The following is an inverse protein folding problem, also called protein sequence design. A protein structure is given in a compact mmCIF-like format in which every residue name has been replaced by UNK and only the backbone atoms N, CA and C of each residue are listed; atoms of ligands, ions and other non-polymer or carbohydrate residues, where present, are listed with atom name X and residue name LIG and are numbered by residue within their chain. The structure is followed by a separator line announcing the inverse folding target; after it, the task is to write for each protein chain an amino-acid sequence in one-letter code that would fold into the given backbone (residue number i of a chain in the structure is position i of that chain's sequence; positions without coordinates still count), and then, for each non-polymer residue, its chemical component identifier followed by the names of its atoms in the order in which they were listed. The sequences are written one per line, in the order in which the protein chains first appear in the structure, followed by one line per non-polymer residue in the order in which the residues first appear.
data_IF_346195062622
#
_entry.id   IF_346195062622
#
_cell.length_a   1.000
_cell.length_b   1.000
_cell.length_c   1.000
_cell.angle_alpha   90.00
_cell.angle_beta   90.00
_cell.angle_gamma   90.00
#
_symmetry.space_group_name_H-M   'P 1'
#
loop_
_entity.id
_entity.type
_entity.pdbx_description
1 polymer ?
#
# COMPACT_ATOMS: atom_id res chain seq x y z
N UNK A 1 32.54 -42.10 22.31
CA UNK A 1 32.57 -40.72 21.72
C UNK A 1 31.45 -40.60 20.23
N UNK A 2 30.08 -40.36 20.77
CA UNK A 2 29.30 -39.74 18.86
C UNK A 2 28.99 -38.91 19.29
N UNK A 3 29.02 -37.75 18.61
CA UNK A 3 28.67 -36.32 18.24
C UNK A 3 27.21 -36.24 17.68
N UNK A 4 26.35 -36.32 18.31
CA UNK A 4 25.00 -36.05 17.55
C UNK A 4 25.02 -34.74 17.01
N UNK A 5 23.99 -34.83 15.52
CA UNK A 5 23.62 -33.13 14.88
C UNK A 5 23.14 -32.15 15.60
N UNK A 6 23.55 -31.17 15.49
CA UNK A 6 22.43 -30.05 16.25
C UNK A 6 21.30 -29.73 14.99
N UNK A 7 20.31 -29.76 15.38
CA UNK A 7 18.94 -29.49 14.30
C UNK A 7 18.71 -27.83 14.11
N UNK A 8 19.73 -27.08 13.30
CA UNK A 8 19.75 -25.58 13.07
C UNK A 8 17.82 -25.33 12.70
N UNK A 9 17.47 -25.10 13.54
CA UNK A 9 16.19 -23.81 12.84
C UNK A 9 16.25 -23.39 11.73
N UNK A 10 15.27 -23.33 11.05
CA UNK A 10 15.66 -22.46 9.87
C UNK A 10 14.36 -21.42 10.20
N UNK A 11 14.94 -20.29 10.11
CA UNK A 11 14.24 -18.76 10.70
C UNK A 11 13.56 -18.83 9.27
N UNK A 12 12.22 -18.17 8.75
CA UNK A 12 11.77 -17.84 7.82
C UNK A 12 12.65 -16.89 7.49
N UNK A 13 12.71 -16.52 5.86
CA UNK A 13 13.17 -15.23 5.64
C UNK A 13 12.39 -13.99 5.92
N UNK A 14 12.78 -13.11 6.06
CA UNK A 14 12.51 -11.55 6.21
C UNK A 14 12.33 -11.12 5.17
N UNK A 15 11.41 -11.03 4.59
CA UNK A 15 11.02 -10.30 3.04
C UNK A 15 10.55 -9.27 3.83
N UNK A 16 11.03 -7.78 4.03
CA UNK A 16 10.08 -6.60 4.03
C UNK A 16 9.74 -5.97 2.84
N UNK A 17 8.38 -6.81 2.88
CA UNK A 17 7.82 -5.52 1.81
C UNK A 17 7.70 -4.07 2.04
N UNK A 18 8.92 -3.57 2.16
CA UNK A 18 8.87 -2.31 2.07
C UNK A 18 7.96 -1.75 0.97
N UNK A 19 6.62 -1.30 1.15
CA UNK A 19 5.68 -0.30 0.27
C UNK A 19 6.09 1.00 0.01
N UNK A 20 6.29 1.45 -1.27
CA UNK A 20 6.83 2.66 -1.96
C UNK A 20 5.29 3.49 -1.37
N UNK A 21 5.45 4.59 -1.01
CA UNK A 21 5.06 6.04 -0.82
C UNK A 21 6.10 7.12 -1.00
N UNK A 22 6.30 7.13 -2.32
CA UNK A 22 6.53 8.78 -2.73
C UNK A 22 6.17 8.56 -4.34
N UNK A 23 5.11 9.71 -4.57
CA UNK A 23 4.57 10.10 -6.15
C UNK A 23 6.36 10.85 -6.13
N UNK A 24 6.15 10.21 -7.39
CA UNK A 24 7.65 11.39 -8.13
C UNK A 24 7.53 11.73 -10.05
N UNK A 25 7.72 12.88 -10.30
CA UNK A 25 6.97 13.23 -11.31
C UNK A 25 8.44 13.59 -12.13
N UNK A 26 7.91 14.15 -13.75
CA UNK A 26 8.26 13.66 -14.84
C UNK A 26 9.46 14.50 -15.74
N UNK A 27 10.00 14.13 -17.22
CA UNK A 27 10.23 14.46 -18.26
C UNK A 27 9.12 14.87 -19.19
N UNK A 28 8.96 15.94 -20.04
CA UNK A 28 8.10 16.21 -21.07
C UNK A 28 8.41 15.59 -22.27
N UNK A 29 6.76 14.88 -22.94
CA UNK A 29 6.69 14.53 -24.56
C UNK A 29 5.40 15.08 -25.17
N UNK A 30 5.47 16.17 -26.12
CA UNK A 30 4.49 16.29 -27.49
C UNK A 30 2.94 16.15 -27.25
N UNK A 31 2.45 17.20 -27.58
CA UNK A 31 1.40 17.21 -27.98
C UNK A 31 0.42 16.66 -28.75
N UNK A 32 -0.95 15.83 -28.44
CA UNK A 32 -2.24 15.64 -28.99
C UNK A 32 -3.32 16.34 -28.84
N UNK A 33 -3.61 16.58 -30.44
CA UNK A 33 -5.04 17.59 -30.77
C UNK A 33 -6.29 17.90 -29.64
N UNK A 34 -6.74 18.96 -29.52
CA UNK A 34 -8.13 19.37 -28.88
C UNK A 34 -9.03 19.12 -29.91
N UNK A 35 -10.13 18.38 -29.56
CA UNK A 35 -11.41 17.76 -30.90
C UNK A 35 -12.38 19.66 -30.43
N UNK A 36 -12.44 19.51 -31.45
CA UNK A 36 -13.30 21.40 -31.60
C UNK A 36 -14.88 21.07 -31.24
N UNK A 37 -15.52 21.27 -30.00
CA UNK A 37 -17.01 21.26 -30.14
C UNK A 37 -17.67 22.96 -30.25
N UNK A 38 -17.69 22.93 -31.59
CA UNK A 38 -18.69 24.22 -31.85
C UNK A 38 -20.07 24.24 -31.12
N UNK A 39 -20.22 25.55 -30.15
CA UNK A 39 -21.64 25.82 -29.49
C UNK A 39 -22.14 27.11 -30.27
N UNK A 40 -22.79 27.35 -30.54
CA UNK A 40 -23.43 28.35 -31.41
C UNK A 40 -24.19 29.55 -30.13
N UNK A 41 -23.89 30.88 -30.07
CA UNK A 41 -23.95 31.83 -28.98
C UNK A 41 -25.58 32.41 -28.66
N UNK A 42 -26.13 31.94 -27.70
CA UNK A 42 -27.34 32.13 -26.81
C UNK A 42 -26.87 33.59 -25.52
N UNK A 43 -27.56 34.77 -25.83
CA UNK A 43 -27.10 35.91 -25.10
C UNK A 43 -27.92 35.58 -23.44
N UNK A 44 -27.02 35.37 -22.36
CA UNK A 44 -27.34 36.64 -21.40
C UNK A 44 -26.10 36.34 -20.02
N UNK A 45 -26.20 37.53 -19.26
CA UNK A 45 -25.29 37.36 -18.37
C UNK A 45 -24.05 37.18 -18.22
N UNK A 46 -23.33 38.57 -17.56
CA UNK A 46 -22.33 39.06 -17.60
C UNK A 46 -21.92 38.15 -15.99
N UNK A 47 -21.27 37.11 -15.99
CA UNK A 47 -20.63 36.56 -14.50
C UNK A 47 -19.61 35.57 -15.05
N UNK A 48 -18.44 36.44 -15.22
CA UNK A 48 -17.00 35.96 -16.19
C UNK A 48 -15.88 35.19 -15.01
N UNK A 49 -16.82 34.29 -13.96
CA UNK A 49 -16.12 34.01 -12.75
C UNK A 49 -15.37 32.32 -13.17
N UNK A 50 -16.69 31.51 -14.12
CA UNK A 50 -16.17 30.27 -14.60
C UNK A 50 -15.85 29.90 -15.69
N UNK A 51 -14.49 30.09 -16.45
CA UNK A 51 -14.02 29.58 -17.65
C UNK A 51 -14.00 28.29 -17.59
N UNK A 52 -13.85 27.57 -18.72
CA UNK A 52 -13.78 26.09 -18.59
C UNK A 52 -12.50 26.45 -19.47
N UNK A 53 -12.05 27.32 -19.52
CA UNK A 53 -10.98 27.39 -20.49
C UNK A 53 -9.91 26.41 -19.92
N UNK A 54 -8.83 25.41 -20.36
CA UNK A 54 -7.44 25.09 -19.60
C UNK A 54 -6.36 26.23 -19.54
N UNK A 55 -6.28 26.56 -18.58
CA UNK A 55 -5.49 27.46 -17.46
C UNK A 55 -4.01 27.27 -18.36
N UNK A 56 -3.89 27.50 -19.02
CA UNK A 56 -2.45 27.15 -20.48
C UNK A 56 -1.22 28.08 -20.74
N UNK A 57 -2.28 29.55 -20.39
CA UNK A 57 -1.53 30.52 -20.99
C UNK A 57 -1.16 31.74 -20.05
N UNK A 58 -2.12 31.87 -18.88
CA UNK A 58 -2.09 32.72 -17.94
C UNK A 58 -1.12 32.20 -16.30
N UNK A 59 -0.34 30.99 -16.56
CA UNK A 59 0.47 30.58 -15.76
C UNK A 59 1.90 29.70 -16.37
N UNK A 60 1.91 30.37 -17.57
CA UNK A 60 3.78 29.38 -18.18
C UNK A 60 4.76 29.28 -17.36
N UNK A 61 4.72 30.48 -16.78
CA UNK A 61 6.17 30.30 -15.90
C UNK A 61 5.87 29.45 -15.42
N UNK A 62 5.02 29.87 -14.36
CA UNK A 62 5.00 28.80 -13.19
C UNK A 62 5.07 27.45 -13.80
N UNK A 63 4.11 26.69 -14.50
CA UNK A 63 4.10 25.78 -15.06
C UNK A 63 5.63 25.09 -15.46
N UNK A 64 6.78 25.63 -16.13
CA UNK A 64 7.61 26.10 -16.30
C UNK A 64 8.82 25.43 -14.70
N UNK A 65 8.68 26.05 -14.05
CA UNK A 65 8.96 25.89 -13.14
C UNK A 65 8.74 24.55 -12.20
N UNK A 66 7.60 24.28 -12.12
CA UNK A 66 7.23 23.18 -11.48
C UNK A 66 7.70 21.64 -12.59
N UNK A 67 7.29 22.05 -14.13
CA UNK A 67 7.80 21.09 -14.61
C UNK A 67 9.56 20.51 -14.84
N UNK A 68 10.17 21.70 -14.03
CA UNK A 68 11.95 21.65 -14.05
C UNK A 68 11.37 21.15 -12.37
N UNK A 69 11.02 21.55 -11.53
CA UNK A 69 10.81 20.91 -10.44
C UNK A 69 11.02 19.06 -10.24
N UNK A 70 9.76 19.35 -11.09
CA UNK A 70 9.53 17.51 -10.99
C UNK A 70 10.87 16.70 -11.62
N UNK A 71 11.32 17.56 -12.80
CA UNK A 71 12.57 16.46 -13.17
C UNK A 71 13.80 16.63 -12.72
N UNK A 72 13.79 17.69 -11.85
CA UNK A 72 15.06 17.50 -10.48
C UNK A 72 14.71 16.62 -9.82
N UNK A 73 13.30 16.33 -9.05
CA UNK A 73 13.11 15.57 -7.70
C UNK A 73 13.19 14.40 -8.71
N UNK A 74 12.88 13.82 -9.97
CA UNK A 74 12.99 12.28 -10.65
C UNK A 74 14.36 12.32 -10.85
N UNK A 75 15.51 12.99 -11.38
CA UNK A 75 17.02 13.16 -11.32
C UNK A 75 17.58 13.17 -10.21
N UNK A 76 17.44 13.60 -8.99
CA UNK A 76 17.99 13.53 -7.59
C UNK A 76 17.41 12.09 -7.06
N UNK A 77 16.36 11.83 -7.34
CA UNK A 77 15.92 10.25 -7.01
C UNK A 77 16.72 9.18 -7.37
N UNK A 78 16.38 9.38 -9.25
CA UNK A 78 17.53 8.79 -9.49
C UNK A 78 19.52 8.22 -9.37
N UNK A 79 19.83 9.73 -8.80
CA UNK A 79 20.88 9.72 -7.82
C UNK A 79 20.75 8.95 -6.33
N UNK A 80 19.91 8.31 -6.28
CA UNK A 80 19.74 7.89 -4.98
C UNK A 80 20.38 9.47 -3.75
N UNK A 81 19.96 10.49 -4.03
CA UNK A 81 20.40 11.92 -3.60
C UNK A 81 19.27 11.77 -2.34
N UNK A 82 19.19 11.81 -1.03
CA UNK A 82 17.78 11.91 -0.28
C UNK A 82 17.72 13.33 0.08
N UNK A 83 18.87 13.38 0.48
CA UNK A 83 19.05 15.13 1.11
C UNK A 83 18.35 16.22 -0.04
N UNK A 84 18.76 15.82 -1.33
CA UNK A 84 18.06 16.76 -2.24
C UNK A 84 16.92 16.62 -2.49
N UNK A 85 16.40 15.06 -2.72
CA UNK A 85 14.90 14.93 -2.52
C UNK A 85 14.57 15.26 -1.95
N UNK A 86 14.47 15.48 -0.34
CA UNK A 86 13.69 15.70 0.73
C UNK A 86 13.61 17.37 0.75
N UNK A 87 14.46 18.12 -0.10
CA UNK A 87 14.74 19.41 0.06
C UNK A 87 13.56 19.82 -0.78
N UNK A 88 12.93 19.47 -1.97
CA UNK A 88 11.47 20.12 -2.40
C UNK A 88 10.32 19.38 -1.51
N UNK A 89 10.39 18.73 -0.25
CA UNK A 89 9.28 18.48 0.32
C UNK A 89 9.29 19.69 1.63
N UNK A 90 8.17 20.54 1.48
CA UNK A 90 7.56 21.15 2.68
C UNK A 90 8.12 20.71 4.39
N UNK A 91 8.25 21.52 5.32
CA UNK A 91 8.80 21.24 6.45
C UNK A 91 7.58 20.64 7.39
N UNK A 92 6.53 21.15 6.88
CA UNK A 92 4.80 20.39 7.77
C UNK A 92 4.45 19.51 6.80
N UNK A 93 5.12 19.13 5.59
CA UNK A 93 4.65 18.03 4.67
C UNK A 93 4.01 17.13 5.42
N UNK A 94 2.56 16.78 4.87
CA UNK A 94 2.23 15.26 5.59
C UNK A 94 1.32 14.71 4.08
N UNK A 95 0.93 13.28 3.81
CA UNK A 95 0.22 12.82 2.79
C UNK A 95 -1.10 12.30 3.01
N UNK A 96 -1.78 11.56 2.11
CA UNK A 96 -2.86 11.17 2.29
C UNK A 96 -3.14 10.03 3.69
N UNK A 97 -1.86 9.48 3.76
CA UNK A 97 -1.77 7.94 4.42
C UNK A 97 -1.44 8.45 6.04
N UNK A 98 -1.03 9.54 6.18
CA UNK A 98 -0.70 10.10 7.63
C UNK A 98 0.42 10.23 7.69
N UNK A 99 1.72 10.29 6.41
CA UNK A 99 3.10 10.17 6.61
C UNK A 99 3.54 11.46 6.69
N UNK A 100 4.41 11.95 7.69
CA UNK A 100 5.44 13.08 7.74
C UNK A 100 6.41 13.20 7.05
N UNK A 101 7.36 14.55 6.58
CA UNK A 101 8.47 14.40 5.63
C UNK A 101 9.77 13.45 6.33
N UNK A 102 9.74 13.00 7.27
CA UNK A 102 10.49 11.93 7.97
C UNK A 102 10.44 10.52 7.71
N UNK A 103 9.04 10.16 8.06
CA UNK A 103 8.21 8.83 7.72
C UNK A 103 8.81 8.43 6.19
N UNK A 104 8.08 9.64 5.48
CA UNK A 104 8.61 9.54 3.85
C UNK A 104 10.14 9.57 3.41
N UNK A 105 11.04 10.10 4.10
CA UNK A 105 12.71 10.22 4.04
C UNK A 105 13.09 9.08 4.43
N UNK A 106 12.40 8.12 5.83
CA UNK A 106 13.06 6.68 6.20
C UNK A 106 12.59 5.59 5.24
N UNK A 107 11.56 5.92 4.87
CA UNK A 107 11.17 5.21 4.36
C UNK A 107 12.08 4.83 2.73
N UNK A 108 12.05 6.03 2.38
CA UNK A 108 12.91 6.17 1.01
C UNK A 108 14.23 5.61 0.92
N UNK A 109 14.82 6.34 2.45
CA UNK A 109 16.27 5.21 2.18
C UNK A 109 15.92 3.55 2.60
N UNK A 110 15.14 3.23 2.86
CA UNK A 110 14.64 1.86 3.35
C UNK A 110 14.33 1.50 2.26
N UNK A 111 14.01 1.68 1.48
CA UNK A 111 13.46 1.33 0.07
C UNK A 111 15.24 1.55 -0.93
N UNK A 112 15.39 2.30 -1.22
CA UNK A 112 17.20 2.12 -1.44
C UNK A 112 17.79 1.42 -1.18
N UNK A 113 17.96 1.11 0.41
CA UNK A 113 18.64 0.13 0.52
C UNK A 113 18.25 -1.23 0.51
N UNK A 114 16.90 -1.87 -0.07
CA UNK A 114 16.64 -2.81 -0.63
C UNK A 114 16.90 -3.06 -1.70
N UNK A 115 16.51 -2.00 -2.36
CA UNK A 115 16.73 -2.07 -3.76
C UNK A 115 17.30 -1.02 -4.45
N UNK A 116 19.15 -1.19 -4.27
CA UNK A 116 20.28 -0.36 -4.43
C UNK A 116 20.42 0.19 -5.95
N UNK A 117 19.52 -0.40 -6.95
CA UNK A 117 19.43 -0.19 -8.34
C UNK A 117 18.01 0.53 -8.92
N UNK A 118 17.33 0.88 -8.01
CA UNK A 118 16.50 1.21 -8.10
C UNK A 118 16.00 2.70 -8.82
N UNK A 119 15.47 2.58 -10.18
CA UNK A 119 14.92 3.58 -11.06
C UNK A 119 13.79 3.80 -10.90
N UNK A 120 13.26 4.92 -10.95
CA UNK A 120 12.02 5.24 -11.36
C UNK A 120 11.85 6.53 -12.36
N UNK A 121 10.72 6.36 -13.55
CA UNK A 121 10.03 7.29 -14.20
C UNK A 121 8.92 7.73 -14.21
N UNK A 122 8.56 9.25 -14.32
CA UNK A 122 7.17 9.50 -14.59
C UNK A 122 6.91 9.97 -15.47
N UNK A 123 5.59 10.00 -15.73
CA UNK A 123 4.57 11.05 -16.59
C UNK A 123 3.86 11.95 -15.92
N UNK A 124 3.91 13.00 -16.01
CA UNK A 124 2.43 14.05 -15.76
C UNK A 124 1.57 13.87 -16.72
N UNK A 125 0.41 13.80 -16.19
CA UNK A 125 -1.21 13.93 -17.08
C UNK A 125 -1.43 15.24 -16.63
N UNK A 126 -1.10 16.30 -15.89
CA UNK A 126 -1.82 17.34 -15.64
C UNK A 126 -1.00 18.04 -14.72
N UNK A 127 -1.13 19.58 -15.13
CA UNK A 127 -0.37 20.86 -13.89
C UNK A 127 -1.82 21.62 -13.69
N UNK A 128 -2.51 21.98 -12.67
CA UNK A 128 -3.38 22.89 -12.40
C UNK A 128 -2.57 24.11 -10.96
N UNK A 129 -2.79 25.09 -11.82
CA UNK A 129 -2.03 25.78 -10.96
C UNK A 129 -3.52 27.44 -10.54
N UNK A 130 -3.28 27.58 -9.06
CA UNK A 130 -3.92 28.54 -8.73
C UNK A 130 -3.37 29.51 -7.83
N UNK A 131 -3.13 30.64 -8.15
CA UNK A 131 -2.48 31.22 -7.20
C UNK A 131 -0.58 30.76 -7.09
N UNK A 132 -0.84 30.68 -5.32
CA UNK A 132 0.50 30.33 -4.94
C UNK A 132 0.59 28.75 -4.90
N UNK A 133 -0.46 27.70 -5.58
CA UNK A 133 -0.64 26.33 -5.36
C UNK A 133 -0.81 26.09 -6.65
N UNK A 134 -0.54 24.68 -6.65
CA UNK A 134 -0.50 23.15 -7.92
C UNK A 134 -0.35 22.16 -7.36
N UNK A 135 -1.24 21.73 -8.60
CA UNK A 135 -1.89 20.17 -8.34
C UNK A 135 -0.81 19.98 -9.57
N UNK A 136 -0.42 18.81 -9.34
CA UNK A 136 0.35 17.95 -10.60
C UNK A 136 -0.11 16.30 -10.65
N UNK A 137 -1.01 15.56 -11.21
CA UNK A 137 -1.59 14.46 -11.36
C UNK A 137 -0.41 13.38 -12.26
N UNK A 138 -0.06 12.79 -12.17
CA UNK A 138 1.53 12.22 -12.43
C UNK A 138 0.50 10.14 -12.93
N UNK A 139 1.63 9.73 -13.71
CA UNK A 139 1.76 8.49 -13.43
C UNK A 139 3.32 7.85 -13.05
N UNK A 140 3.85 6.68 -12.36
CA UNK A 140 4.76 6.73 -12.02
C UNK A 140 5.17 5.32 -11.98
N UNK A 141 6.44 4.82 -12.45
CA UNK A 141 6.75 3.14 -12.60
C UNK A 141 7.94 3.22 -12.06
N UNK A 142 8.40 2.31 -11.06
CA UNK A 142 9.96 1.78 -10.69
C UNK A 142 9.71 1.09 -10.73
N UNK A 143 11.11 0.21 -10.96
CA UNK A 143 12.43 -0.61 -11.46
C UNK A 143 13.19 -1.44 -10.59
N UNK A 144 13.65 -2.44 -10.18
CA UNK A 144 14.60 -2.09 -9.61
C UNK A 144 15.03 -3.93 -9.13
N UNK A 145 16.36 -4.10 -8.46
CA UNK A 145 16.25 -5.91 -7.79
C UNK A 145 16.75 -5.49 -6.68
N UNK A 146 16.66 -6.70 -5.96
CA UNK A 146 16.37 -6.61 -4.07
C UNK A 146 18.17 -6.90 -4.01
N UNK A 147 18.71 -6.16 -2.94
CA UNK A 147 20.02 -5.97 -2.62
C UNK A 147 21.15 -7.33 -2.53
N UNK A 148 20.29 -8.55 -1.66
CA UNK A 148 20.81 -9.57 -1.75
C UNK A 148 19.26 -10.93 -1.88
N UNK A 149 20.12 -11.83 -2.44
CA UNK A 149 19.57 -12.76 -3.27
C UNK A 149 18.44 -13.83 -2.25
N UNK A 150 17.32 -14.03 -2.14
CA UNK A 150 16.15 -14.91 -1.40
C UNK A 150 17.16 -16.16 -0.97
N UNK A 151 17.25 -16.28 0.13
CA UNK A 151 17.53 -17.71 0.70
C UNK A 151 17.21 -19.05 0.43
N UNK A 152 17.57 -19.68 -0.55
CA UNK A 152 16.70 -21.15 -0.82
C UNK A 152 15.96 -21.17 -2.21
N UNK A 153 16.08 -19.95 -2.69
CA UNK A 153 15.74 -19.67 -4.12
C UNK A 153 17.15 -19.43 -4.78
N UNK A 154 17.88 -18.47 -4.15
CA UNK A 154 19.08 -18.00 -4.36
C UNK A 154 19.20 -17.30 -6.02
N UNK A 155 18.44 -16.24 -6.03
CA UNK A 155 18.11 -14.79 -6.97
C UNK A 155 17.26 -13.97 -6.23
N UNK A 156 18.22 -12.48 -6.70
CA UNK A 156 17.82 -11.52 -6.43
C UNK A 156 16.33 -11.36 -7.01
N UNK A 157 15.54 -10.66 -6.24
CA UNK A 157 14.08 -10.10 -6.45
C UNK A 157 13.97 -8.95 -8.02
N UNK A 158 12.86 -9.44 -8.62
CA UNK A 158 12.89 -8.19 -9.53
C UNK A 158 11.84 -7.56 -9.07
N UNK A 159 11.77 -6.05 -8.64
CA UNK A 159 10.98 -5.03 -8.09
C UNK A 159 10.03 -4.59 -9.67
N UNK A 160 9.00 -4.32 -10.13
CA UNK A 160 7.72 -3.42 -10.92
C UNK A 160 7.08 -2.79 -10.22
N UNK A 161 7.07 -1.59 -10.00
CA UNK A 161 5.92 -0.61 -9.46
C UNK A 161 5.31 0.40 -10.66
N UNK A 162 3.96 0.57 -10.39
CA UNK A 162 3.16 1.49 -11.13
C UNK A 162 2.15 1.95 -10.25
N UNK A 163 2.22 3.21 -10.23
CA UNK A 163 1.57 4.00 -9.26
C UNK A 163 0.78 5.65 -10.03
N UNK A 164 -0.14 6.14 -9.86
CA UNK A 164 -1.05 6.97 -9.79
C UNK A 164 -1.47 7.80 -8.84
N UNK A 165 -1.03 9.14 -8.87
CA UNK A 165 -1.53 10.18 -7.91
C UNK A 165 -1.52 11.44 -8.06
N UNK A 166 -1.52 12.53 -7.13
CA UNK A 166 -1.66 13.57 -6.76
C UNK A 166 -0.34 14.21 -6.00
N UNK A 167 0.25 15.03 -6.76
CA UNK A 167 1.09 16.20 -5.70
C UNK A 167 0.62 17.31 -5.23
N UNK A 168 0.37 18.18 -4.50
CA UNK A 168 0.41 19.30 -3.50
C UNK A 168 1.14 19.93 -3.37
N UNK A 169 1.30 21.07 -4.54
CA UNK A 169 2.34 21.69 -4.47
C UNK A 169 2.05 23.32 -3.86
N UNK A 170 3.21 23.93 -3.21
CA UNK A 170 2.84 25.68 -3.01
C UNK A 170 4.30 26.20 -2.67
N UNK A 171 4.50 27.59 -3.49
CA UNK A 171 4.89 28.64 -3.81
C UNK A 171 6.00 29.04 -2.31
N UNK A 172 6.63 28.91 -1.35
CA UNK A 172 6.88 29.69 -0.70
C UNK A 172 8.48 30.63 -1.16
N UNK A 173 8.04 31.95 -1.30
CA UNK A 173 9.03 33.15 -1.86
C UNK A 173 8.95 32.94 -3.57
N UNK A 174 10.41 32.37 -3.94
CA UNK A 174 10.83 32.00 -5.08
C UNK A 174 10.96 30.26 -5.02
N UNK A 175 10.38 29.54 -4.42
CA UNK A 175 10.87 27.81 -4.51
C UNK A 175 9.59 27.62 -3.96
N UNK A 176 9.25 26.42 -4.85
CA UNK A 176 8.08 25.56 -5.33
C UNK A 176 8.31 24.51 -4.31
N UNK A 177 8.01 23.87 -3.29
CA UNK A 177 7.78 22.74 -2.20
C UNK A 177 6.37 22.11 -2.40
N UNK A 178 6.58 20.66 -2.63
CA UNK A 178 5.98 19.65 -1.69
C UNK A 178 5.10 19.85 -0.68
N UNK A 179 3.75 19.99 -0.19
CA UNK A 179 3.10 20.15 0.69
C UNK A 179 2.40 19.09 1.00
N UNK A 180 1.92 17.99 0.25
CA UNK A 180 1.80 16.73 0.53
C UNK A 180 1.64 15.86 -0.96
N UNK A 181 0.82 14.39 -0.89
CA UNK A 181 0.56 14.01 -2.08
C UNK A 181 -0.75 12.69 -1.58
N UNK A 182 -1.35 12.18 -2.58
CA UNK A 182 -1.98 11.05 -2.49
C UNK A 182 -1.99 10.24 -3.54
N UNK A 183 -2.03 8.69 -3.35
CA UNK A 183 -1.76 7.66 -4.42
C UNK A 183 -3.08 7.32 -4.71
N UNK A 184 -3.89 7.61 -5.90
CA UNK A 184 -4.63 6.59 -6.14
C UNK A 184 -5.18 5.34 -6.13
N UNK A 185 -3.59 5.36 -6.80
CA UNK A 185 -3.81 3.86 -7.93
C UNK A 185 -2.34 3.28 -7.29
N UNK A 186 -1.96 2.11 -6.95
CA UNK A 186 -0.61 1.24 -6.90
C UNK A 186 -0.94 0.34 -7.14
N UNK A 187 -0.05 -0.56 -8.11
CA UNK A 187 0.54 -2.15 -7.97
C UNK A 187 1.93 -2.09 -7.72
N UNK A 188 2.42 -2.96 -7.21
CA UNK A 188 3.74 -3.81 -6.90
C UNK A 188 3.94 -5.17 -7.28
N UNK A 189 4.91 -5.50 -8.21
CA UNK A 189 5.62 -6.76 -8.29
C UNK A 189 6.86 -7.02 -7.71
N UNK A 190 7.01 -7.83 -6.84
CA UNK A 190 8.29 -8.25 -6.28
C UNK A 190 8.00 -9.70 -6.84
N UNK A 191 9.28 -10.50 -7.54
CA UNK A 191 9.48 -11.87 -8.14
C UNK A 191 10.85 -12.40 -7.63
N UNK A 192 10.84 -13.25 -7.67
CA UNK A 192 12.09 -14.46 -7.45
C UNK A 192 12.34 -15.61 -8.40
N UNK A 193 13.59 -16.06 -8.55
CA UNK A 193 13.27 -17.55 -9.55
C UNK A 193 12.47 -17.60 -10.33
N UNK A 194 11.59 -18.33 -10.54
CA UNK A 194 10.67 -19.16 -12.05
C UNK A 194 9.34 -18.15 -11.71
N UNK A 195 9.35 -17.22 -10.65
CA UNK A 195 8.03 -16.71 -10.44
C UNK A 195 8.36 -15.14 -11.29
N UNK A 196 9.43 -14.63 -11.61
CA UNK A 196 10.06 -13.77 -12.12
C UNK A 196 9.39 -13.75 -14.10
N UNK A 197 8.73 -14.81 -14.27
CA UNK A 197 8.26 -15.15 -15.88
C UNK A 197 6.72 -15.62 -15.32
N UNK A 198 6.67 -15.88 -14.11
CA UNK A 198 5.07 -15.82 -13.86
C UNK A 198 3.74 -15.17 -14.54
N UNK A 199 3.08 -15.63 -15.33
CA UNK A 199 2.25 -14.39 -15.53
C UNK A 199 0.73 -14.98 -14.76
N UNK A 200 0.84 -13.94 -14.00
CA UNK A 200 0.03 -13.57 -12.50
C UNK A 200 -1.10 -12.48 -12.72
N UNK A 201 -1.96 -12.26 -12.10
CA UNK A 201 -3.20 -11.11 -12.40
C UNK A 201 -3.95 -11.06 -10.67
N UNK A 202 -3.74 -9.99 -10.26
CA UNK A 202 -4.16 -9.75 -8.95
C UNK A 202 -4.95 -8.51 -8.89
N UNK A 203 -6.50 -8.91 -9.00
CA UNK A 203 -7.54 -7.69 -8.97
C UNK A 203 -8.38 -7.86 -8.00
N UNK A 204 -8.57 -6.20 -7.29
CA UNK A 204 -9.56 -5.90 -6.01
C UNK A 204 -10.34 -4.57 -6.69
N UNK A 205 -11.50 -4.10 -6.23
CA UNK A 205 -11.21 -2.53 -6.38
C UNK A 205 -10.51 -1.65 -5.83
N UNK A 206 -10.20 -0.51 -6.44
CA UNK A 206 -9.48 0.56 -6.06
C UNK A 206 -9.72 1.28 -4.91
N UNK A 207 -11.11 1.49 -4.67
CA UNK A 207 -11.67 1.53 -3.59
C UNK A 207 -13.13 1.30 -2.93
N UNK A 208 -13.30 1.23 -1.67
CA UNK A 208 -14.29 0.77 -0.90
C UNK A 208 -14.49 1.28 0.55
N UNK A 209 -16.20 1.59 0.88
CA UNK A 209 -16.23 2.12 1.73
C UNK A 209 -15.82 1.24 3.38
N UNK A 210 -15.40 1.89 3.95
CA UNK A 210 -15.00 1.54 5.54
C UNK A 210 -16.18 0.13 5.94
N UNK A 211 -15.84 -0.85 6.45
CA UNK A 211 -16.39 -1.65 7.11
C UNK A 211 -17.08 -2.60 6.36
N UNK A 212 -17.29 -2.38 4.58
CA UNK A 212 -17.75 -3.20 3.80
C UNK A 212 -17.18 -4.15 3.11
N UNK A 213 -17.48 -5.50 2.48
CA UNK A 213 -17.49 -6.16 2.19
C UNK A 213 -16.63 -6.21 0.52
N UNK A 214 -15.45 -6.86 0.43
CA UNK A 214 -14.66 -6.30 -1.01
C UNK A 214 -14.45 -8.01 -1.36
N UNK A 215 -14.09 -8.28 -2.64
CA UNK A 215 -13.67 -9.60 -2.89
C UNK A 215 -11.67 -8.96 -3.82
N UNK A 216 -11.44 -9.75 -3.37
CA UNK A 216 -9.79 -9.89 -4.58
C UNK A 216 -9.39 -11.40 -4.71
N UNK A 217 -9.14 -11.57 -6.13
CA UNK A 217 -9.23 -12.84 -6.99
C UNK A 217 -7.57 -12.41 -7.64
N UNK A 218 -6.96 -13.38 -7.23
CA UNK A 218 -6.10 -13.74 -7.99
C UNK A 218 -6.17 -14.70 -9.04
N UNK A 219 -5.26 -14.34 -10.01
CA UNK A 219 -5.51 -15.36 -11.51
C UNK A 219 -4.24 -16.07 -11.55
N UNK A 220 -3.57 -16.91 -12.07
CA UNK A 220 -2.19 -17.40 -12.24
C UNK A 220 -2.58 -18.51 -13.52
N UNK A 221 -1.42 -18.25 -14.66
CA UNK A 221 -0.84 -19.84 -15.60
C UNK A 221 0.23 -19.71 -15.22
N UNK A 222 0.14 -21.28 -14.84
CA UNK A 222 1.62 -21.96 -14.50
C UNK A 222 1.93 -23.29 -15.49
N UNK A 223 2.57 -22.69 -16.10
CA UNK A 223 3.98 -24.01 -16.58
C UNK A 223 3.61 -25.55 -15.95
N UNK A 224 2.95 -26.22 -17.12
CA UNK A 224 3.23 -26.88 -17.04
C UNK A 224 4.00 -28.31 -16.14
N UNK A 225 3.49 -29.07 -15.33
CA UNK A 225 4.72 -29.66 -14.15
C UNK A 225 5.14 -28.98 -12.96
N UNK A 226 4.28 -28.05 -12.90
CA UNK A 226 4.99 -26.70 -12.00
C UNK A 226 3.48 -27.03 -11.31
N UNK A 227 3.58 -26.64 -9.72
CA UNK A 227 2.17 -26.42 -8.60
C UNK A 227 2.44 -25.13 -8.09
N UNK A 228 1.57 -24.47 -7.60
CA UNK A 228 1.35 -23.18 -6.62
C UNK A 228 0.79 -23.53 -5.47
N UNK A 229 1.50 -22.89 -4.37
CA UNK A 229 0.78 -22.35 -3.27
C UNK A 229 0.77 -20.95 -3.14
N UNK A 230 -0.18 -20.63 -2.63
CA UNK A 230 -0.69 -18.42 -2.12
C UNK A 230 -1.12 -18.47 -0.88
N UNK A 231 -1.52 -17.03 -0.80
CA UNK A 231 -2.43 -16.38 -0.10
C UNK A 231 -2.65 -15.33 -0.28
N UNK A 232 -3.72 -14.25 -0.10
CA UNK A 232 -4.15 -13.31 -0.33
C UNK A 232 -4.40 -12.43 1.20
N UNK A 233 -3.84 -11.31 1.78
CA UNK A 233 -3.93 -10.91 2.54
C UNK A 233 -4.56 -9.31 2.66
N UNK A 234 -5.07 -8.71 3.29
CA UNK A 234 -4.82 -7.03 3.41
C UNK A 234 -5.11 -6.72 5.21
N UNK A 235 -3.98 -5.43 4.94
CA UNK A 235 -3.65 -4.86 6.09
C UNK A 235 -4.05 -3.19 5.69
N UNK A 236 -4.20 -2.89 7.09
CA UNK A 236 -3.90 -0.93 7.02
C UNK A 236 -2.62 -0.77 6.49
N UNK A 237 -3.16 0.35 5.67
CA UNK A 237 -1.46 1.09 5.51
C UNK A 237 -1.16 1.55 6.78
N UNK A 238 0.69 1.43 7.64
CA UNK A 238 0.73 2.11 8.70
C UNK A 238 2.03 2.01 8.77
N UNK A 239 2.83 2.70 9.13
CA UNK A 239 4.06 3.07 9.30
C UNK A 239 4.76 2.62 10.68
N UNK A 240 5.62 1.72 11.26
CA UNK A 240 6.02 0.75 10.11
C UNK A 240 4.97 -0.33 10.16
N UNK A 241 5.03 -0.89 8.78
CA UNK A 241 4.15 -1.81 8.11
C UNK A 241 4.36 -3.44 8.78
N UNK A 242 3.48 -3.66 9.91
CA UNK A 242 3.02 -4.38 10.37
C UNK A 242 3.22 -5.86 9.79
N UNK A 243 3.79 -6.82 10.43
CA UNK A 243 4.43 -8.06 9.35
C UNK A 243 2.84 -8.98 8.72
N UNK A 244 3.14 -9.46 7.76
CA UNK A 244 1.75 -9.82 7.21
C UNK A 244 1.13 -11.00 7.83
N UNK A 245 0.01 -11.43 8.26
CA UNK A 245 0.30 -13.22 8.66
C UNK A 245 -0.82 -13.64 7.32
N UNK A 246 0.03 -14.71 7.18
CA UNK A 246 0.45 -15.14 5.67
C UNK A 246 -0.19 -16.75 6.24
N UNK A 247 -1.65 -17.20 5.53
CA UNK A 247 -1.35 -18.57 5.35
C UNK A 247 -1.91 -18.72 4.12
N UNK A 248 -0.48 -19.69 3.62
CA UNK A 248 -0.35 -20.28 2.47
C UNK A 248 -1.59 -21.11 2.21
N UNK A 249 -1.70 -21.71 0.74
CA UNK A 249 -2.55 -22.67 0.83
C UNK A 249 -1.91 -23.07 -0.69
N UNK A 250 -2.41 -25.08 -1.27
CA UNK A 250 -2.54 -25.10 -2.00
C UNK A 250 -3.41 -24.55 -3.14
N UNK A 251 -2.76 -24.16 -4.08
CA UNK A 251 -3.78 -23.62 -5.01
C UNK A 251 -3.74 -24.69 -6.24
N UNK A 252 -5.02 -25.47 -6.22
CA UNK A 252 -6.02 -26.71 -7.07
C UNK A 252 -6.45 -26.10 -8.27
N UNK A 253 -6.18 -25.10 -8.69
CA UNK A 253 -6.61 -24.54 -9.91
C UNK A 253 -6.40 -23.11 -10.06
N UNK A 254 -6.14 -22.42 -11.37
CA UNK A 254 -5.94 -21.29 -11.88
C UNK A 254 -5.99 -19.53 -10.81
N UNK A 255 -7.07 -19.85 -9.86
CA UNK A 255 -7.68 -19.03 -9.10
C UNK A 255 -7.64 -19.42 -8.13
N UNK A 256 -7.29 -17.80 -6.79
CA UNK A 256 -7.72 -17.72 -5.45
C UNK A 256 -8.12 -16.76 -5.45
N UNK A 257 -9.71 -16.70 -4.90
CA UNK A 257 -10.43 -15.83 -4.32
C UNK A 257 -10.62 -15.65 -3.15
N UNK A 258 -10.32 -14.53 -2.40
CA UNK A 258 -10.95 -14.03 -1.17
C UNK A 258 -11.94 -12.91 -0.63
N UNK A 259 -12.72 -12.98 -0.18
CA UNK A 259 -14.18 -11.99 0.30
C UNK A 259 -13.36 -11.66 1.76
N UNK A 260 -13.40 -10.55 1.38
CA UNK A 260 -12.79 -9.46 2.61
C UNK A 260 -13.32 -8.30 3.42
N UNK A 261 -13.65 -7.95 4.75
CA UNK A 261 -14.08 -6.24 5.08
C UNK A 261 -13.10 -5.98 4.45
N UNK A 262 -13.22 -4.32 4.40
CA UNK A 262 -12.40 -3.20 4.06
C UNK A 262 -12.28 -3.06 6.36
N UNK A 263 -11.30 -2.27 6.48
CA UNK A 263 -11.06 -2.15 7.85
C UNK A 263 -12.02 -0.85 8.22
N UNK A 264 -12.50 -0.74 9.80
CA UNK A 264 -13.20 -0.05 10.32
C UNK A 264 -12.33 1.55 10.52
N UNK A 265 -10.50 1.71 10.58
CA UNK A 265 -10.34 2.76 11.21
C UNK A 265 -10.00 3.80 9.68
N UNK A 266 -10.51 3.83 8.92
CA UNK A 266 -10.84 4.70 7.82
C UNK A 266 -9.50 4.79 7.66
N UNK A 267 -8.97 4.08 7.27
CA UNK A 267 -6.93 3.93 6.69
C UNK A 267 -7.33 3.14 5.44
N UNK A 268 -6.56 3.97 4.62
CA UNK A 268 -6.11 2.69 3.48
C UNK A 268 -5.40 1.58 3.40
N UNK A 269 -5.73 0.48 3.05
CA UNK A 269 -4.80 -0.80 2.91
C UNK A 269 -4.02 -1.21 1.73
N UNK A 270 -3.13 -1.99 1.78
CA UNK A 270 -2.04 -3.08 1.31
C UNK A 270 -2.63 -4.36 1.50
N UNK A 271 -3.67 -4.76 -0.05
CA UNK A 271 -3.91 -5.97 -0.50
C UNK A 271 -2.45 -6.55 -1.13
N UNK A 272 -2.33 -8.00 -0.77
CA UNK A 272 -1.15 -8.30 -1.20
C UNK A 272 -1.42 -9.78 -1.24
N UNK A 273 -1.24 -10.30 -2.58
CA UNK A 273 -0.98 -12.23 -2.78
C UNK A 273 0.40 -12.37 -2.74
N UNK A 274 0.59 -13.52 -2.21
CA UNK A 274 1.94 -14.19 -2.24
C UNK A 274 1.76 -15.44 -3.15
N UNK A 275 2.72 -15.82 -3.94
CA UNK A 275 2.87 -16.93 -4.82
C UNK A 275 3.68 -17.76 -5.05
N UNK A 276 3.77 -18.78 -4.42
CA UNK A 276 5.08 -19.48 -4.23
C UNK A 276 4.81 -20.56 -5.14
N UNK A 277 5.87 -20.93 -6.30
CA UNK A 277 5.73 -21.86 -7.45
C UNK A 277 6.96 -23.46 -6.72
N UNK A 278 6.14 -24.52 -6.54
CA UNK A 278 6.65 -25.10 -6.18
C UNK A 278 6.85 -26.57 -7.86
N UNK A 279 7.25 -27.30 -7.21
CA UNK A 279 7.43 -28.69 -8.37
C UNK A 279 5.68 -29.61 -7.70
N UNK A 280 6.07 -30.24 -8.84
CA UNK A 280 4.88 -31.62 -8.67
C UNK A 280 4.73 -32.10 -7.32
N UNK A 281 5.82 -32.30 -7.12
CA UNK A 281 5.64 -32.40 -5.26
C UNK A 281 5.29 -31.51 -4.08
N UNK A 282 5.11 -30.86 -4.63
CA UNK A 282 5.10 -29.21 -3.40
C UNK A 282 6.56 -29.70 -2.15
N UNK A 283 7.31 -30.02 -2.60
CA UNK A 283 8.59 -30.22 -1.69
C UNK A 283 9.94 -28.86 -2.13
N UNK A 284 10.30 -28.41 -2.92
CA UNK A 284 10.81 -27.50 -3.71
C UNK A 284 10.26 -26.29 -3.69
N UNK A 285 10.38 -24.86 -3.33
CA UNK A 285 10.07 -23.67 -3.81
C UNK A 285 11.03 -23.34 -4.83
N UNK A 286 10.45 -23.06 -6.00
CA UNK A 286 11.62 -22.85 -7.23
C UNK A 286 11.53 -21.52 -7.63
N UNK A 287 10.22 -20.59 -7.35
CA UNK A 287 10.09 -19.12 -7.24
C UNK A 287 9.11 -18.61 -6.36
N UNK A 288 9.44 -17.40 -6.09
CA UNK A 288 8.12 -16.96 -5.61
C UNK A 288 7.55 -15.18 -5.94
N UNK A 289 6.46 -15.15 -5.67
CA UNK A 289 6.03 -13.31 -6.13
C UNK A 289 4.91 -13.29 -5.08
N UNK A 290 5.66 -11.43 -5.04
CA UNK A 290 4.65 -11.11 -4.27
C UNK A 290 3.89 -10.00 -4.93
N UNK A 291 2.49 -9.94 -5.37
CA UNK A 291 1.29 -8.75 -5.88
C UNK A 291 1.11 -8.21 -4.64
N UNK A 292 1.59 -6.81 -4.87
CA UNK A 292 0.53 -5.95 -3.83
C UNK A 292 -0.37 -4.68 -4.53
N UNK A 293 -1.52 -4.43 -3.86
CA UNK A 293 -2.21 -3.21 -4.85
C UNK A 293 -2.54 -2.66 -3.71
N UNK A 294 -2.60 -0.92 -3.91
CA UNK A 294 -3.34 -0.31 -2.94
C UNK A 294 -5.19 -0.63 -2.73
N UNK A 295 -6.01 -0.32 -1.93
CA UNK A 295 -7.20 -0.24 -1.27
C UNK A 295 -7.24 1.03 -0.75
N UNK A 296 -8.14 2.29 -1.60
CA UNK A 296 -8.40 3.29 -0.79
C UNK A 296 -9.48 2.81 0.19
N UNK A 297 -10.11 3.55 1.25
CA UNK A 297 -11.04 3.16 2.35
C UNK A 297 -11.29 4.40 2.47
N UNK A 298 -12.67 4.52 2.32
CA UNK A 298 -14.05 5.94 1.99
C UNK A 298 -14.27 6.13 3.60
N UNK A 299 -13.83 6.66 4.27
CA UNK A 299 -14.03 6.70 5.61
C UNK A 299 -16.06 6.79 5.69
N UNK A 300 -16.33 6.05 6.82
CA UNK A 300 -17.77 6.38 7.45
C UNK A 300 -18.13 7.39 7.63
N UNK A 301 -18.94 8.41 7.89
CA UNK A 301 -19.44 9.43 8.48
C UNK A 301 -19.91 9.09 9.83
N UNK A 302 -19.83 7.74 10.34
CA UNK A 302 -20.83 7.65 11.52
C UNK A 302 -19.64 7.49 12.29
N UNK A 303 -19.04 8.59 13.35
CA UNK A 303 -19.00 8.80 14.39
C UNK A 303 -18.43 9.78 14.84
N UNK A 304 -18.55 10.81 15.51
CA UNK A 304 -18.38 12.33 15.79
C UNK A 304 -19.32 13.32 14.75
N UNK A 305 -20.43 13.14 14.39
CA UNK A 305 -20.85 14.69 14.40
C UNK A 305 -22.60 14.34 14.45
N UNK A 306 -22.62 13.79 16.30
CA UNK A 306 -24.39 14.55 16.43
C UNK A 306 -24.32 15.52 16.83
N UNK A 307 -24.82 16.59 16.73
CA UNK A 307 -26.06 17.31 17.00
C UNK A 307 -25.70 18.75 16.01
N UNK A 308 -25.67 19.11 14.98
CA UNK A 308 -26.47 20.70 14.58
C UNK A 308 -26.47 19.52 12.90
N UNK A 309 -27.86 19.71 12.39
CA UNK A 309 -28.95 20.65 12.37
C UNK A 309 -30.22 19.64 12.27
N UNK A 310 -31.26 19.75 12.61
CA UNK A 310 -32.53 19.57 12.84
C UNK A 310 -33.08 20.22 13.65
N UNK A 311 -33.56 21.06 14.18
CA UNK A 311 -34.20 21.58 15.20
C UNK A 311 -35.23 22.88 14.42
N UNK A 312 -35.70 22.45 13.31
CA UNK A 312 -36.89 23.28 12.80
C UNK A 312 -37.66 22.96 11.91
N UNK A 313 -38.64 22.21 11.91
CA UNK A 313 -39.88 22.04 11.91
C UNK A 313 -40.59 20.96 12.70
N UNK A 314 -41.25 21.06 13.71
CA UNK A 314 -42.49 20.69 14.16
C UNK A 314 -43.65 21.85 13.92
N UNK A 315 -44.23 21.58 13.31
CA UNK A 315 -45.68 22.82 13.06
C UNK A 315 -47.25 22.23 13.45
N UNK A 316 -47.31 22.72 15.07
CA UNK A 316 -48.56 23.21 15.02
C UNK A 316 -49.67 22.19 15.38
N UNK A 317 -50.19 21.94 16.59
CA UNK A 317 -51.65 21.71 16.68
C UNK A 317 -52.33 22.19 18.27
N UNK A 318 -53.23 23.17 18.52
CA UNK A 318 -54.37 23.25 19.40
C UNK A 318 -53.72 23.09 21.06
N UNK A 319 -54.20 24.30 21.70
CA UNK A 319 -55.51 24.64 22.04
C UNK A 319 -55.68 26.02 22.76
N UNK A 320 -56.22 27.23 22.82
CA UNK A 320 -57.32 28.15 22.78
C UNK A 320 -56.53 28.90 24.68
N UNK A 321 -56.28 29.93 24.38
CA UNK A 321 -57.66 31.10 25.47
C UNK A 321 -57.01 31.45 26.77
N UNK A 322 -56.79 32.59 27.20
CA UNK A 322 -57.24 33.46 27.97
C UNK A 322 -56.29 34.48 28.20
N UNK A 323 -56.67 35.98 28.17
CA UNK A 323 -56.17 37.23 28.93
C UNK A 323 -54.72 37.89 28.27
N UNK A 324 -54.87 39.66 27.97
CA UNK A 324 -54.57 40.69 28.60
C UNK A 324 -53.34 40.97 29.50
N UNK A 325 -52.54 41.05 28.97
CA UNK A 325 -52.57 43.01 28.74
C UNK A 325 -51.44 43.60 28.33
N UNK A 326 -51.07 44.34 28.15
CA UNK A 326 -50.49 45.55 27.92
C UNK A 326 -49.19 45.71 27.49
N UNK A 327 -48.26 46.83 26.33
CA UNK A 327 -47.26 47.54 25.93
C UNK A 327 -47.32 48.75 26.64
N UNK A 328 -45.89 49.24 26.51
CA UNK A 328 -44.34 48.95 26.58
C UNK A 328 -43.97 49.85 26.92
N UNK A 329 -42.36 50.17 26.51
CA UNK A 329 -41.24 51.06 26.93
C UNK A 329 -40.17 49.94 27.52
N UNK A 330 -38.65 50.08 27.70
CA UNK A 330 -38.41 51.14 26.48
C UNK A 330 -36.86 51.07 26.35
N UNK A 331 -35.74 51.64 25.75
CA UNK A 331 -34.78 52.54 25.94
C UNK A 331 -33.63 51.90 26.64
N UNK A 332 -32.34 51.59 25.67
CA UNK A 332 -30.51 52.10 25.81
C UNK A 332 -30.30 52.14 27.15
N UNK A 333 -28.96 51.67 27.47
CA UNK A 333 -27.56 52.32 27.07
C UNK A 333 -26.54 51.09 27.50
N UNK A 334 -25.59 50.36 26.65
CA UNK A 334 -23.86 51.39 26.73
C UNK A 334 -23.70 51.09 27.99
N UNK A 335 -22.10 50.82 27.54
CA UNK A 335 -20.77 51.11 28.14
C UNK A 335 -20.16 49.59 28.37
N UNK A 336 -19.31 48.91 27.94
CA UNK A 336 -17.47 49.41 28.27
C UNK A 336 -17.21 49.45 29.58
N UNK A 337 -15.79 48.43 29.66
CA UNK A 337 -14.90 48.34 30.17
C UNK A 337 -14.18 47.06 30.45
N UNK A 338 -13.35 46.54 30.61
CA UNK A 338 -11.84 47.11 30.55
C UNK A 338 -11.22 45.79 31.16
N UNK A 339 -9.83 45.49 30.85
CA UNK A 339 -8.36 44.70 31.11
C UNK A 339 -8.21 43.62 31.90
N UNK A 340 -7.91 42.66 31.07
CA UNK A 340 -6.54 42.47 32.09
C UNK A 340 -5.69 42.24 33.49
N UNK A 341 -5.72 40.43 33.36
CA UNK A 341 -4.56 40.24 34.39
C UNK A 341 -3.50 39.11 33.78
N UNK A 342 -2.47 39.16 34.02
CA UNK A 342 -1.38 38.57 33.27
C UNK A 342 -0.69 37.57 34.42
N UNK A 343 0.25 36.74 33.88
CA UNK A 343 0.89 35.46 34.24
C UNK A 343 0.72 34.66 35.31
N UNK A 344 1.26 33.35 35.50
CA UNK A 344 1.96 32.98 34.81
C UNK A 344 2.30 31.46 35.98
N UNK A 345 2.64 30.73 36.15
CA UNK A 345 3.60 29.59 36.46
C UNK A 345 3.57 28.06 36.23
N UNK A 346 4.44 27.24 35.71
CA UNK A 346 5.05 26.28 36.50
C UNK A 346 4.23 24.91 36.72
N UNK A 347 4.85 24.15 36.04
CA UNK A 347 5.21 22.72 36.46
C UNK A 347 4.85 22.29 37.43
N UNK A 348 4.37 20.95 37.71
CA UNK A 348 4.55 20.09 38.41
C UNK A 348 4.47 18.56 37.71
N UNK A 349 5.64 17.65 37.59
CA UNK A 349 5.84 16.27 37.14
C UNK A 349 4.99 15.76 38.32
N UNK A 350 4.64 14.49 37.89
CA UNK A 350 3.98 13.25 38.90
C UNK A 350 3.77 11.96 38.69
N UNK A 351 4.67 10.97 38.42
CA UNK A 351 4.59 9.46 38.61
C UNK A 351 3.64 9.15 39.61
N UNK A 352 3.02 8.58 38.68
CA UNK A 352 1.88 7.09 38.84
C UNK A 352 2.28 5.75 38.21
N UNK A 353 2.34 5.00 39.69
CA UNK A 353 2.14 3.20 39.30
C UNK A 353 1.22 3.17 38.82
N UNK A 354 1.43 2.23 37.73
CA UNK A 354 0.38 0.94 37.39
C UNK A 354 -0.62 0.29 38.74
N UNK A 355 -1.85 -0.35 38.63
CA UNK A 355 -2.05 -1.84 39.47
C UNK A 355 -1.94 -3.11 38.11
N UNK A 356 -1.43 -3.53 38.93
CA UNK A 356 -1.68 -5.40 38.11
C UNK A 356 -3.54 -5.86 38.51
N UNK A 357 -3.77 -6.43 37.20
CA UNK A 357 -4.82 -7.26 37.48
C UNK A 357 -4.44 -8.69 36.45
N UNK A 358 -4.36 -9.62 37.50
CA UNK A 358 -4.48 -11.22 37.12
C UNK A 358 -5.59 -11.37 36.45
N UNK A 359 -5.73 -12.17 35.12
CA UNK A 359 -6.75 -13.70 34.96
C UNK A 359 -5.86 -14.17 34.81
N UNK A 360 -5.88 -15.61 35.20
CA UNK A 360 -5.93 -17.30 34.50
C UNK A 360 -6.73 -17.89 33.49
N UNK A 361 -6.90 -18.38 32.46
CA UNK A 361 -6.82 -20.19 32.27
C UNK A 361 -6.15 -20.57 30.64
N UNK A 362 -5.24 -21.24 30.99
CA UNK A 362 -5.00 -22.44 30.20
C UNK A 362 -5.63 -22.38 28.52
N UNK A 363 -4.89 -22.68 27.57
CA UNK A 363 -4.10 -24.00 27.35
C UNK A 363 -4.34 -25.02 26.08
N UNK A 364 -4.24 -24.71 25.15
CA UNK A 364 -4.06 -26.18 23.89
C UNK A 364 -2.83 -26.39 22.76
N UNK A 365 -1.93 -26.79 23.12
CA UNK A 365 -0.97 -27.03 22.60
C UNK A 365 -0.51 -28.26 22.59
N UNK A 366 -0.80 -29.97 22.48
CA UNK A 366 -0.21 -30.58 22.59
C UNK A 366 0.96 -30.78 22.38
N UNK A 367 2.31 -31.38 23.43
CA UNK A 367 3.31 -31.62 23.70
C UNK A 367 3.74 -32.90 22.95
N UNK A 368 4.74 -33.14 21.70
CA UNK A 368 5.29 -34.35 21.81
C UNK A 368 5.32 -35.42 22.96
N UNK A 369 5.47 -36.82 22.97
CA UNK A 369 5.88 -37.68 24.02
C UNK A 369 4.65 -38.35 24.56
N UNK A 370 3.79 -38.98 23.54
CA UNK A 370 3.22 -40.34 23.74
C UNK A 370 2.86 -41.11 22.51
N UNK A 371 3.61 -42.52 22.13
CA UNK A 371 3.22 -43.68 21.74
C UNK A 371 4.29 -44.58 21.34
N UNK A 372 5.25 -45.34 22.88
CA UNK A 372 6.00 -46.34 22.07
C UNK A 372 5.03 -47.80 23.00
N UNK A 373 4.83 -48.67 22.04
CA UNK A 373 4.39 -49.91 22.94
C UNK A 373 2.44 -50.50 22.11
N UNK A 374 1.99 -50.68 21.30
CA UNK A 374 1.64 -52.70 21.01
C UNK A 374 2.01 -53.11 19.65
N UNK A 375 3.22 -53.77 19.11
CA UNK A 375 2.79 -55.10 19.34
C UNK A 375 2.00 -55.44 18.05
N UNK A 376 2.19 -55.90 17.13
CA UNK A 376 1.93 -56.95 16.26
C UNK A 376 2.39 -57.55 15.03
N UNK A 377 3.30 -58.33 15.06
CA UNK A 377 4.52 -58.77 13.48
C UNK A 377 2.81 -59.77 12.69
N UNK A 378 3.67 -59.72 11.46
CA UNK A 378 3.40 -61.14 10.83
C UNK A 378 4.47 -61.59 10.13
N UNK A 379 4.85 -62.50 10.21
CA UNK A 379 6.16 -63.43 9.81
C UNK A 379 6.04 -63.65 8.43
N UNK A 380 7.76 -63.19 7.87
CA UNK A 380 7.93 -64.00 6.94
C UNK A 380 7.66 -65.37 6.58
N UNK A 381 7.76 -66.04 5.01
CA UNK A 381 8.33 -67.19 5.00
C UNK A 381 9.50 -67.18 3.47
N UNK A 382 10.84 -68.06 4.28
CA UNK A 382 11.22 -68.36 3.49
C UNK A 382 11.16 -69.68 2.53
N UNK A 383 11.31 -69.53 1.08
CA UNK A 383 11.83 -70.84 0.83
C UNK A 383 12.23 -70.70 -0.79
N UNK A 384 12.82 -71.19 -1.46
CA UNK A 384 14.67 -71.98 -1.91
C UNK A 384 14.96 -71.83 -3.10
N UNK A 385 16.14 -72.17 -3.65
CA UNK A 385 16.67 -72.51 -4.65
C UNK A 385 16.92 -72.05 -5.86
N UNK A 386 18.05 -71.91 -6.64
CA UNK A 386 19.25 -71.01 -7.56
C UNK A 386 19.27 -71.79 -8.89
N UNK A 387 20.35 -71.98 -9.80
CA UNK A 387 20.67 -70.58 -10.38
C UNK A 387 20.90 -71.63 -11.74
N UNK A 388 21.13 -70.74 -13.28
CA UNK A 388 21.99 -70.68 -13.92
C UNK A 388 22.47 -69.53 -14.90
N UNK A 389 23.63 -68.97 -15.02
CA UNK A 389 25.16 -69.13 -15.47
C UNK A 389 24.66 -68.93 -17.17
N UNK A 390 25.63 -67.64 -17.71
CA UNK A 390 26.57 -67.75 -18.70
C UNK A 390 25.55 -67.87 -19.94
N UNK A 391 26.19 -66.77 -21.03
CA UNK A 391 27.28 -66.26 -21.43
C UNK A 391 27.11 -65.38 -22.84
N UNK A 392 28.12 -64.35 -23.62
CA UNK A 392 28.26 -64.74 -24.98
C UNK A 392 27.68 -62.58 -25.26
N UNK A 393 29.04 -61.64 -25.23
CA UNK A 393 29.51 -60.89 -26.16
C UNK A 393 29.77 -61.51 -27.31
N UNK A 394 30.62 -61.15 -28.37
CA UNK A 394 30.17 -59.71 -28.63
C UNK A 394 29.95 -59.98 -30.39
N UNK A 395 30.05 -58.23 -30.67
CA UNK A 395 30.77 -57.81 -32.08
C UNK A 395 30.92 -56.37 -32.24
N UNK A 396 31.76 -56.31 -32.96
CA UNK A 396 31.84 -54.70 -33.01
C UNK A 396 31.84 -54.25 -34.75
N UNK A 397 31.84 -52.86 -34.95
CA UNK A 397 31.68 -52.06 -36.10
C UNK A 397 30.51 -50.98 -35.82
N UNK A 398 30.43 -49.87 -36.62
CA UNK A 398 31.37 -49.07 -36.92
C UNK A 398 31.49 -47.60 -36.57
N UNK A 399 32.69 -47.05 -36.58
CA UNK A 399 32.87 -45.38 -36.67
C UNK A 399 33.53 -45.10 -37.34
N UNK A 400 32.52 -44.24 -38.35
CA UNK A 400 33.08 -43.04 -39.46
C UNK A 400 33.03 -41.91 -39.18
N UNK A 401 33.88 -41.38 -38.09
CA UNK A 401 34.97 -40.23 -38.23
C UNK A 401 35.85 -39.99 -37.21
#
# INVERSE_FOLDING_TARGET
MRTSPRKRKQAAPHVVASILLASFCALPSQAIETSTVVTTPGAAANSNDFTLDPDNKEHEAERKEIEELLTNIETQWNAHNLDSVMSYYADDYINNDGLDKKAVSKLTEDFWKTYPDAKSSSKTKSIRIEGNFATVESRDMAVGSTAKEMPGINTKGDLNSISEGQLYIKKFGTNWKIIGDRIDYEKVRVAFGLAKTLNASFSAPEQVKSGRQYSAKLELNLPTGLTAVGSITSQPLEYPQPQPADAWRPLDGTVLERIMPANTNNRNELLMATIGITNSNRNNLMGITFLTRRLNVVPSSEDKFDKIITAEKSVDKTTEKIEKTTTPHGSLMKKESVEKIKQGSESVEKSIKEPASKTILHDALPSKDQLNEQTGKPKTPVDHLTPVKEDEKPSDSDSAK
#
